data_IF_627213197975
#
_entry.id   IF_627213197975
#
_cell.length_a   1.000
_cell.length_b   1.000
_cell.length_c   1.000
_cell.angle_alpha   90.00
_cell.angle_beta   90.00
_cell.angle_gamma   90.00
#
_symmetry.space_group_name_H-M   'P 1'
#
loop_
_entity.id
_entity.type
_entity.pdbx_description
1 polymer ?
#
# COMPACT_ATOMS: atom_id res chain seq x y z
N UNK A 1 24.05 21.73 -11.68
CA UNK A 1 24.64 20.35 -11.76
C UNK A 1 26.04 20.63 -12.09
N UNK A 2 27.09 20.30 -11.46
CA UNK A 2 28.49 20.97 -11.92
C UNK A 2 28.80 19.98 -12.94
N UNK A 3 29.29 19.99 -14.19
CA UNK A 3 29.96 19.13 -14.76
C UNK A 3 31.29 19.37 -14.60
N UNK A 4 32.46 18.39 -13.63
CA UNK A 4 33.08 18.21 -13.53
C UNK A 4 33.45 16.46 -12.75
N UNK A 5 33.92 16.07 -14.16
CA UNK A 5 34.81 14.76 -13.53
C UNK A 5 34.61 13.41 -14.35
N UNK A 6 34.50 13.70 -15.89
CA UNK A 6 35.16 12.22 -16.61
C UNK A 6 36.60 13.19 -17.61
N UNK A 7 37.47 11.96 -17.62
CA UNK A 7 38.83 12.49 -18.17
C UNK A 7 39.77 13.45 -18.01
N UNK A 8 40.75 12.68 -17.57
CA UNK A 8 42.09 13.83 -17.84
C UNK A 8 43.17 14.37 -17.54
N UNK A 9 43.37 14.47 -16.09
CA UNK A 9 44.50 15.21 -15.76
C UNK A 9 45.47 16.03 -16.37
N UNK A 10 45.54 17.09 -17.26
CA UNK A 10 46.55 17.79 -17.58
C UNK A 10 46.23 19.08 -17.01
N UNK A 11 47.88 19.86 -17.10
CA UNK A 11 47.95 20.99 -16.29
C UNK A 11 47.76 22.23 -16.06
N UNK A 12 47.34 22.75 -15.21
CA UNK A 12 46.47 24.21 -15.15
C UNK A 12 46.00 24.87 -15.84
N UNK A 13 44.53 24.62 -15.49
CA UNK A 13 43.47 25.30 -16.39
C UNK A 13 41.84 25.37 -15.13
N UNK A 14 41.70 27.07 -15.06
CA UNK A 14 40.23 27.10 -14.25
C UNK A 14 39.08 26.42 -15.12
N UNK A 15 39.09 24.96 -14.91
CA UNK A 15 37.12 24.28 -15.49
C UNK A 15 36.50 25.44 -15.22
N UNK A 16 35.35 26.02 -16.19
CA UNK A 16 34.30 26.47 -16.46
C UNK A 16 33.07 25.87 -16.28
N UNK A 17 32.33 26.43 -15.07
CA UNK A 17 31.17 25.52 -14.59
C UNK A 17 30.07 26.14 -15.01
N UNK A 18 28.90 25.06 -15.86
CA UNK A 18 27.71 25.99 -16.03
C UNK A 18 26.68 26.10 -14.68
N UNK A 19 26.49 27.49 -14.16
CA UNK A 19 25.85 27.70 -13.05
C UNK A 19 24.07 27.67 -13.81
N UNK A 20 23.94 26.81 -14.49
CA UNK A 20 22.27 27.18 -15.35
C UNK A 20 21.79 25.99 -14.89
N UNK A 21 20.65 25.70 -14.79
CA UNK A 21 19.79 24.67 -14.41
C UNK A 21 19.05 24.20 -15.62
N UNK A 22 18.67 23.24 -15.79
CA UNK A 22 17.64 22.14 -17.02
C UNK A 22 16.86 23.24 -17.68
N UNK A 23 15.72 23.23 -16.00
CA UNK A 23 14.78 23.85 -16.42
C UNK A 23 14.85 25.62 -17.03
N UNK A 24 15.90 26.09 -16.63
CA UNK A 24 16.01 27.25 -16.79
C UNK A 24 16.73 27.39 -18.17
N UNK A 25 17.56 26.74 -19.04
CA UNK A 25 18.00 26.42 -20.30
C UNK A 25 16.39 26.68 -21.09
N UNK A 26 15.86 25.45 -21.08
CA UNK A 26 14.35 25.58 -21.89
C UNK A 26 13.16 26.71 -21.38
N UNK A 27 13.04 27.69 -20.43
CA UNK A 27 12.51 28.85 -20.32
C UNK A 27 12.96 30.20 -20.85
N UNK A 28 14.59 29.86 -21.48
CA UNK A 28 15.40 31.08 -22.05
C UNK A 28 14.48 31.10 -23.67
N UNK A 29 14.91 32.51 -23.93
CA UNK A 29 14.41 32.86 -25.49
C UNK A 29 15.84 32.72 -26.22
N UNK A 30 15.52 32.94 -27.14
CA UNK A 30 16.70 32.18 -28.38
C UNK A 30 17.85 33.27 -28.45
N UNK A 31 17.41 34.94 -27.78
CA UNK A 31 18.61 35.41 -27.72
C UNK A 31 19.28 35.36 -26.11
N UNK A 32 18.71 34.75 -25.20
CA UNK A 32 19.15 34.42 -23.93
C UNK A 32 20.41 32.99 -23.56
N UNK A 33 19.46 32.50 -24.65
CA UNK A 33 20.57 31.34 -24.78
C UNK A 33 21.30 31.18 -25.86
N UNK A 34 21.98 32.07 -27.36
CA UNK A 34 22.82 32.42 -28.01
C UNK A 34 23.81 33.64 -26.94
N UNK A 35 23.18 34.52 -26.20
CA UNK A 35 24.35 34.78 -25.59
C UNK A 35 24.83 34.39 -24.24
N UNK A 36 24.05 32.59 -23.81
CA UNK A 36 25.20 31.80 -23.67
C UNK A 36 26.24 31.09 -23.98
N UNK A 37 25.93 31.19 -25.51
CA UNK A 37 26.86 30.17 -26.21
C UNK A 37 28.08 30.81 -26.67
N UNK A 38 27.78 32.59 -26.99
CA UNK A 38 28.83 33.32 -27.15
C UNK A 38 29.63 33.69 -25.92
N UNK A 39 29.17 33.21 -24.58
CA UNK A 39 30.19 33.79 -23.81
C UNK A 39 31.65 32.45 -23.54
N UNK A 40 31.16 31.12 -24.39
CA UNK A 40 32.01 30.37 -24.81
C UNK A 40 32.70 30.81 -25.83
N UNK A 41 32.50 31.18 -27.11
CA UNK A 41 33.44 31.37 -28.42
C UNK A 41 34.49 32.46 -27.94
N UNK A 42 34.71 32.98 -26.60
CA UNK A 42 36.27 33.52 -26.08
C UNK A 42 37.37 33.08 -25.55
N UNK A 43 37.20 31.25 -25.73
CA UNK A 43 38.09 31.24 -25.20
C UNK A 43 39.07 30.40 -26.50
N UNK A 44 39.68 31.65 -26.81
CA UNK A 44 40.63 31.33 -28.05
C UNK A 44 42.20 30.52 -27.93
N UNK A 45 42.34 29.27 -27.25
CA UNK A 45 43.02 28.36 -27.31
C UNK A 45 42.33 27.09 -28.02
N UNK A 46 43.25 26.76 -28.75
CA UNK A 46 43.29 26.19 -30.26
C UNK A 46 43.03 24.60 -29.49
N UNK A 47 43.56 23.79 -28.41
CA UNK A 47 43.38 22.65 -27.80
C UNK A 47 41.73 22.94 -27.43
N UNK A 48 41.00 24.06 -27.12
CA UNK A 48 39.75 24.11 -26.47
C UNK A 48 38.53 24.11 -27.49
N UNK A 49 39.00 24.20 -28.74
CA UNK A 49 37.95 24.51 -29.84
C UNK A 49 37.61 23.37 -29.93
N UNK A 50 37.25 21.84 -29.81
CA UNK A 50 36.59 20.44 -29.64
C UNK A 50 35.87 20.52 -28.80
N UNK A 51 36.00 20.67 -27.54
CA UNK A 51 35.59 21.05 -26.13
C UNK A 51 34.38 21.33 -26.45
N UNK A 52 34.97 23.15 -26.56
CA UNK A 52 33.49 24.41 -26.68
C UNK A 52 32.71 23.61 -27.51
N UNK A 53 32.83 22.89 -28.39
CA UNK A 53 32.60 22.20 -29.80
C UNK A 53 31.32 21.55 -29.34
N UNK A 54 31.66 20.21 -28.76
CA UNK A 54 31.38 19.31 -28.06
C UNK A 54 30.17 20.04 -27.32
N UNK A 55 30.55 21.01 -26.12
CA UNK A 55 29.48 21.43 -25.14
C UNK A 55 28.62 22.54 -25.68
N UNK A 56 28.69 22.96 -26.78
CA UNK A 56 28.24 23.79 -27.68
C UNK A 56 26.54 22.47 -28.38
N UNK A 57 26.97 21.57 -29.07
CA UNK A 57 26.41 20.48 -29.80
C UNK A 57 25.47 19.73 -27.98
N UNK A 58 26.06 19.68 -27.15
CA UNK A 58 25.78 19.37 -25.77
C UNK A 58 24.24 20.00 -25.46
N UNK A 59 24.54 21.37 -25.45
CA UNK A 59 23.70 22.24 -24.66
C UNK A 59 22.90 22.61 -25.79
N UNK A 60 22.76 22.41 -27.11
CA UNK A 60 21.68 22.52 -28.40
C UNK A 60 21.00 21.27 -28.34
N UNK A 61 21.74 20.04 -27.76
CA UNK A 61 20.56 18.62 -27.49
C UNK A 61 19.95 18.80 -26.52
N UNK A 62 20.33 19.62 -25.36
CA UNK A 62 20.12 19.68 -23.86
C UNK A 62 18.38 20.42 -24.30
N UNK A 63 18.76 21.23 -25.15
CA UNK A 63 17.45 22.65 -25.20
C UNK A 63 16.43 21.77 -26.44
N UNK A 64 17.07 21.20 -27.07
CA UNK A 64 15.69 20.54 -28.68
C UNK A 64 15.18 19.08 -28.01
N UNK A 65 16.03 18.22 -27.34
CA UNK A 65 15.44 16.99 -26.90
C UNK A 65 14.57 16.73 -25.33
N UNK A 66 13.44 16.90 -25.74
CA UNK A 66 12.46 15.88 -25.09
C UNK A 66 12.52 14.60 -24.77
N UNK A 67 13.19 14.32 -25.06
CA UNK A 67 13.38 12.65 -25.42
C UNK A 67 14.84 11.63 -25.14
N UNK A 68 15.52 12.53 -24.71
CA UNK A 68 16.66 11.99 -23.72
C UNK A 68 16.17 11.22 -22.80
N UNK A 69 15.38 9.35 -23.00
CA UNK A 69 15.68 8.42 -22.76
C UNK A 69 16.92 8.04 -21.42
N UNK A 70 16.61 8.66 -19.95
CA UNK A 70 17.61 7.60 -18.93
C UNK A 70 18.25 6.46 -19.80
N UNK A 71 18.74 5.95 -20.65
CA UNK A 71 19.92 4.94 -20.44
C UNK A 71 21.42 5.17 -19.97
N UNK A 72 21.73 4.37 -19.31
CA UNK A 72 21.75 3.92 -18.62
C UNK A 72 22.24 4.17 -16.95
N UNK A 73 21.14 4.89 -15.81
CA UNK A 73 20.92 4.64 -14.84
C UNK A 73 21.85 3.16 -14.06
N UNK A 74 20.97 2.16 -14.81
CA UNK A 74 20.92 0.78 -14.10
C UNK A 74 21.86 0.10 -14.10
N UNK A 75 23.06 0.42 -15.12
CA UNK A 75 24.71 -0.03 -15.27
C UNK A 75 25.25 -0.42 -13.94
N UNK A 76 24.91 -0.05 -12.88
CA UNK A 76 25.44 0.06 -11.34
C UNK A 76 24.78 0.07 -10.22
N UNK A 77 23.45 -0.13 -10.36
CA UNK A 77 23.07 -0.52 -8.92
C UNK A 77 22.86 -1.47 -8.39
N UNK A 78 23.51 -1.65 -7.47
CA UNK A 78 23.79 -2.91 -6.69
C UNK A 78 22.18 -3.89 -6.16
N UNK A 79 22.04 -4.77 -5.66
CA UNK A 79 20.95 -5.24 -5.13
C UNK A 79 20.59 -4.64 -3.28
N UNK A 80 19.81 -4.25 -3.66
CA UNK A 80 19.64 -3.59 -1.69
C UNK A 80 18.65 -4.49 -1.10
N UNK A 81 19.02 -5.27 -0.20
CA UNK A 81 18.42 -5.90 1.07
C UNK A 81 17.33 -5.07 1.23
N UNK A 82 16.22 -5.41 1.25
CA UNK A 82 14.44 -4.96 1.96
C UNK A 82 13.85 -6.02 2.54
N UNK A 83 13.31 -5.59 4.00
CA UNK A 83 12.77 -6.02 4.44
C UNK A 83 11.50 -6.97 4.00
N UNK A 84 10.63 -6.38 3.03
CA UNK A 84 9.29 -6.89 2.02
C UNK A 84 9.67 -7.31 0.95
N UNK A 85 10.68 -7.01 0.35
CA UNK A 85 11.34 -8.03 -0.57
C UNK A 85 11.95 -9.46 -0.53
N UNK A 86 12.58 -9.29 0.49
CA UNK A 86 13.14 -10.19 0.61
C UNK A 86 12.52 -11.29 1.58
N UNK A 87 11.08 -10.94 1.99
CA UNK A 87 10.68 -11.56 3.01
C UNK A 87 9.48 -12.59 1.72
N UNK A 88 8.92 -11.47 0.97
CA UNK A 88 8.16 -11.92 -0.45
C UNK A 88 9.43 -13.45 -0.99
N UNK A 89 10.51 -13.01 -1.59
CA UNK A 89 11.31 -14.17 -2.06
C UNK A 89 12.32 -14.32 -1.68
N UNK A 90 12.55 -15.16 -0.69
CA UNK A 90 13.65 -15.34 0.26
C UNK A 90 15.21 -15.86 -1.12
N UNK A 91 14.82 -16.37 -1.72
CA UNK A 91 15.99 -16.80 -2.61
C UNK A 91 16.42 -15.82 -3.40
N UNK A 92 15.97 -14.51 -3.21
CA UNK A 92 16.36 -12.98 -4.39
C UNK A 92 17.85 -12.67 -3.53
N UNK A 93 18.21 -13.10 -2.36
CA UNK A 93 20.27 -12.37 -2.66
C UNK A 93 20.74 -13.65 -3.44
N UNK A 94 20.42 -14.83 -3.70
CA UNK A 94 21.37 -15.90 -4.06
C UNK A 94 21.11 -15.85 -5.89
N UNK A 95 19.39 -15.95 -6.10
CA UNK A 95 19.60 -15.56 -7.63
C UNK A 95 19.78 -14.35 -8.24
N UNK A 96 19.73 -13.31 -7.73
CA UNK A 96 20.36 -11.68 -8.61
C UNK A 96 20.79 -11.83 -9.03
N UNK A 97 20.72 -11.51 -10.36
CA UNK A 97 21.38 -11.45 -11.04
C UNK A 97 21.71 -9.70 -11.83
N UNK A 98 22.75 -9.01 -11.90
CA UNK A 98 23.63 -7.79 -11.85
C UNK A 98 22.80 -7.71 -13.22
N UNK A 99 21.78 -6.34 -13.67
CA UNK A 99 21.25 -5.81 -14.55
C UNK A 99 22.28 -5.67 -15.49
N UNK A 100 23.16 -5.33 -15.53
CA UNK A 100 24.08 -5.71 -17.04
C UNK A 100 24.52 -7.08 -17.51
N UNK A 101 23.96 -8.06 -17.02
CA UNK A 101 24.18 -9.49 -17.24
C UNK A 101 23.00 -9.72 -17.67
N UNK A 102 21.98 -9.76 -17.59
CA UNK A 102 20.16 -9.78 -17.84
C UNK A 102 19.95 -9.91 -19.01
N UNK A 103 19.46 -10.40 -19.69
CA UNK A 103 18.69 -10.94 -21.10
C UNK A 103 17.35 -10.95 -21.32
N UNK A 104 16.66 -11.73 -19.81
CA UNK A 104 15.20 -12.06 -19.92
C UNK A 104 14.19 -11.17 -20.54
N UNK A 105 13.59 -11.21 -21.10
CA UNK A 105 11.81 -10.20 -21.32
C UNK A 105 11.11 -10.36 -21.28
N UNK A 106 9.85 -9.46 -21.47
CA UNK A 106 8.51 -9.98 -21.40
C UNK A 106 7.50 -9.25 -21.17
N UNK A 107 6.07 -10.00 -20.36
CA UNK A 107 4.90 -9.42 -19.87
C UNK A 107 4.73 -10.23 -18.72
N UNK A 108 4.25 -9.82 -17.48
CA UNK A 108 3.25 -10.01 -16.37
C UNK A 108 1.85 -9.72 -16.77
N UNK A 109 1.24 -10.88 -16.74
CA UNK A 109 -0.73 -10.12 -16.69
C UNK A 109 -0.68 -10.16 -15.28
N UNK A 110 -1.56 -9.36 -14.33
CA UNK A 110 -2.15 -9.60 -12.97
C UNK A 110 -3.76 -9.32 -13.47
N UNK A 111 -4.01 -10.83 -12.97
CA UNK A 111 -5.73 -10.40 -13.16
C UNK A 111 -6.36 -11.22 -11.54
N UNK A 112 -7.26 -11.11 -11.59
CA UNK A 112 -8.20 -11.20 -10.15
C UNK A 112 -7.11 -10.94 -8.57
N UNK A 113 -6.44 -9.13 -9.17
CA UNK A 113 -5.56 -8.73 -8.45
C UNK A 113 -6.14 -7.99 -7.36
N UNK A 114 -6.28 -9.24 -5.82
CA UNK A 114 -7.13 -8.86 -4.89
C UNK A 114 -6.97 -9.39 -3.69
N UNK A 115 -6.77 -9.03 -2.63
CA UNK A 115 -6.35 -9.44 -1.42
C UNK A 115 -7.61 -10.17 -0.96
N UNK A 116 -8.60 -8.98 -0.88
CA UNK A 116 -9.89 -9.93 -0.96
C UNK A 116 -10.67 -10.94 -1.12
N UNK A 117 -10.42 -10.92 -2.40
CA UNK A 117 -11.47 -12.07 -3.24
C UNK A 117 -10.01 -13.37 -3.36
N UNK A 118 -8.45 -13.20 -3.97
CA UNK A 118 -8.05 -13.90 -4.12
C UNK A 118 -6.37 -14.02 -3.48
N UNK A 119 -6.25 -14.08 -2.14
CA UNK A 119 -5.28 -13.13 -1.59
C UNK A 119 -3.68 -14.46 -2.10
N UNK A 120 -4.12 -15.74 -2.25
CA UNK A 120 -3.18 -17.04 -2.84
C UNK A 120 -2.26 -16.15 -3.84
N UNK A 121 -3.25 -16.19 -4.60
CA UNK A 121 -3.04 -15.62 -6.35
C UNK A 121 -2.47 -14.21 -6.10
N UNK A 122 -2.75 -13.26 -5.38
CA UNK A 122 -2.52 -12.02 -5.40
C UNK A 122 -0.59 -11.86 -4.68
N UNK A 123 -0.40 -12.51 -3.34
CA UNK A 123 0.88 -12.69 -3.19
C UNK A 123 1.78 -13.57 -4.13
N UNK A 124 0.96 -14.64 -4.61
CA UNK A 124 1.67 -15.61 -5.60
C UNK A 124 2.34 -14.08 -6.68
N UNK A 125 1.51 -13.79 -7.38
CA UNK A 125 2.03 -12.60 -9.02
C UNK A 125 3.00 -11.61 -8.25
N UNK A 126 2.93 -11.04 -6.77
CA UNK A 126 4.07 -10.15 -6.13
C UNK A 126 5.30 -10.96 -6.17
N UNK A 127 5.06 -11.89 -5.86
CA UNK A 127 6.33 -12.83 -5.68
C UNK A 127 7.08 -12.96 -7.03
N UNK A 128 6.24 -13.08 -8.03
CA UNK A 128 6.55 -13.80 -9.77
C UNK A 128 6.89 -11.48 -9.87
N UNK A 129 6.74 -10.79 -9.63
CA UNK A 129 6.99 -9.21 -9.93
C UNK A 129 8.66 -9.38 -9.45
N UNK A 130 8.58 -9.93 -7.85
CA UNK A 130 9.93 -9.86 -7.10
C UNK A 130 10.99 -10.60 -8.18
N UNK A 131 10.67 -11.80 -8.90
CA UNK A 131 11.46 -12.63 -9.14
C UNK A 131 11.91 -12.03 -9.88
N UNK A 132 10.98 -11.96 -11.25
CA UNK A 132 11.13 -11.27 -12.41
C UNK A 132 12.35 -9.56 -12.75
N UNK A 133 11.78 -8.89 -11.39
CA UNK A 133 12.93 -7.81 -11.18
C UNK A 133 14.43 -8.52 -10.55
N UNK A 134 14.54 -9.59 -10.16
CA UNK A 134 15.52 -10.34 -9.78
C UNK A 134 16.49 -10.45 -10.89
N UNK A 135 16.11 -11.05 -12.06
CA UNK A 135 16.68 -12.03 -13.03
C UNK A 135 16.67 -11.33 -14.17
N UNK A 136 15.36 -10.43 -14.71
CA UNK A 136 14.72 -9.71 -15.49
C UNK A 136 15.20 -8.52 -16.43
N UNK A 137 15.69 -8.59 -17.41
CA UNK A 137 15.88 -7.23 -18.54
C UNK A 137 15.18 -6.26 -17.90
N UNK A 138 14.15 -6.59 -18.88
CA UNK A 138 12.77 -5.82 -18.38
C UNK A 138 11.54 -6.35 -18.88
N UNK A 139 10.52 -6.02 -18.38
CA UNK A 139 9.33 -6.37 -18.26
C UNK A 139 7.59 -5.18 -18.81
N UNK A 140 7.11 -5.63 -19.00
CA UNK A 140 5.58 -4.94 -19.34
C UNK A 140 4.97 -5.68 -17.73
N UNK A 141 3.74 -5.04 -16.77
CA UNK A 141 3.27 -5.05 -16.00
C UNK A 141 1.73 -5.08 -16.07
N UNK A 142 0.64 -5.74 -16.76
CA UNK A 142 -0.29 -5.45 -17.58
C UNK A 142 -1.66 -5.35 -16.70
N UNK A 143 -2.31 -4.92 -16.12
CA UNK A 143 -3.08 -5.22 -14.87
C UNK A 143 -4.59 -4.58 -15.89
N UNK A 144 -5.44 -6.02 -16.23
CA UNK A 144 -5.86 -6.46 -17.21
C UNK A 144 -7.61 -6.79 -16.45
N UNK A 145 -7.66 -6.87 -15.26
CA UNK A 145 -9.33 -6.16 -14.04
C UNK A 145 -9.82 -5.37 -14.89
N UNK A 146 -11.36 -5.82 -15.15
CA UNK A 146 -12.30 -4.28 -15.54
C UNK A 146 -12.07 -3.58 -14.51
N UNK A 147 -12.10 -3.78 -13.23
CA UNK A 147 -12.50 -3.07 -12.57
C UNK A 147 -11.36 -2.83 -11.27
N UNK A 148 -11.20 -2.12 -10.49
CA UNK A 148 -10.07 -2.48 -9.16
C UNK A 148 -10.63 -3.16 -8.88
N UNK A 149 -10.42 -4.31 -8.07
CA UNK A 149 -11.26 -5.05 -7.39
C UNK A 149 -10.90 -5.34 -5.53
N UNK A 150 -9.39 -4.29 -5.28
CA UNK A 150 -8.91 -4.12 -4.12
C UNK A 150 -7.94 -3.53 -4.30
N UNK A 151 -7.90 -2.08 -3.48
CA UNK A 151 -7.09 -1.19 -3.74
C UNK A 151 -5.44 -1.24 -2.97
N UNK A 152 -5.72 -2.24 -2.03
CA UNK A 152 -4.36 -2.69 -0.97
C UNK A 152 -3.29 -3.23 -2.06
N UNK A 153 -3.77 -4.31 -3.32
CA UNK A 153 -3.17 -4.76 -3.41
C UNK A 153 -1.72 -4.08 -4.69
N UNK A 154 -2.80 -2.87 -5.14
CA UNK A 154 -1.81 -1.94 -5.83
C UNK A 154 -0.58 -1.28 -4.81
N UNK A 155 -1.87 -0.76 -3.43
CA UNK A 155 -0.72 -0.36 -2.35
C UNK A 155 1.18 -1.06 -1.99
N UNK A 156 0.31 -2.72 -1.84
CA UNK A 156 1.76 -3.52 -2.03
C UNK A 156 2.28 -3.66 -2.99
N UNK A 157 2.25 -3.57 -4.17
CA UNK A 157 3.11 -3.29 -5.16
C UNK A 157 3.63 -2.11 -5.28
N UNK A 158 2.97 -1.11 -4.61
CA UNK A 158 3.37 0.52 -5.02
C UNK A 158 5.14 0.43 -3.97
N UNK A 159 4.76 -0.28 -2.68
CA UNK A 159 5.90 -0.46 -1.85
C UNK A 159 7.11 -1.07 -2.23
N UNK A 160 6.65 -2.37 -3.17
CA UNK A 160 7.83 -3.27 -3.29
C UNK A 160 8.38 -2.42 -4.55
N UNK A 161 7.75 -1.58 -5.51
CA UNK A 161 8.35 -0.79 -6.31
C UNK A 161 9.42 0.54 -6.10
N UNK A 162 9.08 0.88 -4.84
CA UNK A 162 9.87 2.05 -4.50
C UNK A 162 11.52 1.30 -3.99
N UNK A 163 11.60 0.14 -3.79
CA UNK A 163 12.97 -0.68 -3.55
C UNK A 163 13.28 -1.50 -4.52
N UNK A 164 12.54 -1.92 -5.34
CA UNK A 164 12.70 -2.63 -7.02
C UNK A 164 14.04 -1.58 -7.60
N UNK A 165 14.42 -2.40 -8.44
CA UNK A 165 14.96 -1.88 -10.02
C UNK A 165 13.81 -1.27 -10.59
N UNK A 166 14.41 0.08 -11.51
CA UNK A 166 13.49 0.41 -12.74
C UNK A 166 13.03 -0.19 -13.59
N UNK A 167 12.70 -1.70 -13.87
CA UNK A 167 12.67 -3.10 -14.95
C UNK A 167 11.68 -2.87 -15.60
N UNK A 168 10.64 -2.61 -14.97
CA UNK A 168 9.50 -2.49 -15.63
C UNK A 168 9.19 -1.41 -16.36
N UNK A 169 9.17 -1.55 -17.55
CA UNK A 169 9.22 -0.61 -18.76
C UNK A 169 8.15 -0.15 -19.19
N UNK A 170 6.74 -0.64 -18.83
CA UNK A 170 5.19 -0.15 -19.12
C UNK A 170 4.28 -1.05 -18.37
N UNK A 171 3.09 -1.20 -19.60
CA UNK A 171 2.21 -2.36 -19.47
C UNK A 171 0.66 -1.59 -20.00
N UNK A 172 -0.15 -2.90 -19.97
CA UNK A 172 -1.89 -2.24 -19.91
C UNK A 172 -2.44 -2.05 -18.95
N UNK A 173 -3.33 -0.93 -19.17
CA UNK A 173 -4.04 -0.68 -17.91
C UNK A 173 -5.39 -0.66 -18.47
N UNK A 174 -6.46 -1.38 -17.98
CA UNK A 174 -7.58 -1.51 -18.60
C UNK A 174 -8.44 0.14 -17.68
N UNK A 175 -9.60 0.59 -18.38
CA UNK A 175 -9.95 1.87 -18.19
C UNK A 175 -9.99 2.04 -16.62
N UNK A 176 -11.04 1.16 -16.14
CA UNK A 176 -11.59 0.95 -14.94
C UNK A 176 -10.70 0.88 -13.67
N UNK A 177 -8.93 0.15 -13.63
CA UNK A 177 -8.27 0.20 -12.93
C UNK A 177 -7.59 1.81 -12.88
N UNK A 178 -7.49 2.04 -14.33
CA UNK A 178 -6.62 3.74 -14.69
C UNK A 178 -7.28 4.40 -14.02
N UNK A 179 -8.35 4.70 -13.76
CA UNK A 179 -9.92 5.82 -13.14
C UNK A 179 -9.13 5.99 -11.98
N UNK A 180 -9.39 4.82 -11.02
CA UNK A 180 -9.11 4.74 -9.85
C UNK A 180 -7.41 4.64 -9.21
N UNK A 181 -6.36 4.44 -10.27
CA UNK A 181 -5.50 4.49 -9.64
C UNK A 181 -4.81 5.90 -9.77
N UNK A 182 -4.99 6.94 -10.75
CA UNK A 182 -5.18 8.12 -11.18
C UNK A 182 -6.34 9.12 -9.84
N UNK A 183 -7.09 8.55 -9.78
CA UNK A 183 -7.79 9.17 -8.86
C UNK A 183 -7.35 9.05 -7.50
N UNK A 184 -6.72 8.28 -6.74
CA UNK A 184 -6.13 7.63 -5.63
C UNK A 184 -5.01 8.38 -5.48
N UNK A 185 -4.39 9.16 -6.55
CA UNK A 185 -2.98 9.57 -6.95
C UNK A 185 -1.83 8.22 -6.52
N UNK A 186 -2.34 7.01 -6.94
CA UNK A 186 -1.24 6.15 -6.50
C UNK A 186 -0.42 5.37 -8.10
N UNK A 187 -0.61 6.49 -9.01
CA UNK A 187 0.34 6.77 -10.67
C UNK A 187 1.88 7.04 -10.39
N UNK A 188 2.05 8.10 -9.40
CA UNK A 188 3.48 8.30 -8.69
C UNK A 188 3.97 7.45 -7.75
N UNK A 189 3.15 6.49 -7.29
CA UNK A 189 4.02 5.65 -6.25
C UNK A 189 4.25 4.04 -6.62
N UNK A 190 3.04 3.72 -7.95
CA UNK A 190 3.20 2.99 -9.07
C UNK A 190 4.38 2.44 -9.44
N UNK A 191 4.58 4.49 -9.73
CA UNK A 191 5.59 4.66 -11.16
C UNK A 191 5.38 3.96 -12.02
N UNK A 192 4.08 4.55 -12.52
CA UNK A 192 3.76 3.94 -13.96
C UNK A 192 3.19 5.51 -14.28
N UNK A 193 3.84 5.35 -15.85
CA UNK A 193 3.63 6.58 -17.25
C UNK A 193 2.14 6.32 -17.58
N UNK A 194 1.12 7.32 -16.79
CA UNK A 194 0.09 7.76 -16.94
C UNK A 194 -0.79 9.22 -17.29
N UNK A 195 -0.98 9.42 -18.44
CA UNK A 195 -2.00 10.70 -18.46
C UNK A 195 -3.16 10.17 -18.30
N UNK A 196 -3.28 9.88 -17.27
CA UNK A 196 -4.75 9.69 -16.15
C UNK A 196 -5.24 11.21 -17.18
N UNK A 197 -6.65 11.04 -16.68
CA UNK A 197 -7.66 11.62 -17.33
C UNK A 197 -7.55 13.34 -15.90
N UNK A 198 -7.64 14.52 -16.37
CA UNK A 198 -7.49 15.57 -15.40
C UNK A 198 -8.86 15.22 -14.79
N UNK A 199 -10.20 14.94 -14.75
CA UNK A 199 -10.82 14.76 -14.37
C UNK A 199 -11.77 12.35 -14.33
N UNK A 200 -11.91 12.73 -13.07
CA UNK A 200 -12.55 10.90 -12.82
C UNK A 200 -13.68 11.31 -12.78
N UNK A 201 -14.80 10.77 -13.70
CA UNK A 201 -16.41 10.88 -12.94
C UNK A 201 -16.47 9.65 -12.47
N UNK A 202 -17.51 9.99 -11.50
CA UNK A 202 -17.88 8.13 -10.72
C UNK A 202 -17.07 7.93 -10.00
N UNK A 203 -15.67 8.27 -9.32
CA UNK A 203 -15.02 7.97 -8.31
C UNK A 203 -14.79 8.83 -7.32
N UNK A 204 -15.15 8.78 -5.95
CA UNK A 204 -14.83 9.60 -5.00
C UNK A 204 -13.96 9.13 -3.70
N UNK A 205 -12.21 9.43 -4.61
CA UNK A 205 -11.22 9.12 -3.90
C UNK A 205 -11.06 9.16 -2.05
N UNK A 206 -10.44 8.17 -1.34
CA UNK A 206 -9.27 8.65 -0.24
C UNK A 206 -8.27 8.65 -0.43
N UNK A 207 -7.38 9.39 -0.96
CA UNK A 207 -6.08 9.95 -1.49
C UNK A 207 -5.27 8.77 -0.79
N UNK A 208 -4.17 8.35 -1.38
CA UNK A 208 -3.20 7.52 -0.95
C UNK A 208 -2.71 9.06 0.27
N UNK A 209 -2.50 8.39 1.29
CA UNK A 209 -1.63 9.02 2.22
C UNK A 209 -0.35 7.86 2.98
N UNK A 210 1.02 8.35 3.34
CA UNK A 210 1.79 8.00 3.99
C UNK A 210 2.61 8.81 4.27
N UNK A 211 3.18 7.76 5.36
CA UNK A 211 4.04 8.19 6.65
C UNK A 211 5.14 7.61 6.18
N UNK A 212 6.44 8.63 6.30
CA UNK A 212 7.81 8.31 6.14
C UNK A 212 7.97 8.04 7.09
N UNK A 213 9.66 7.07 6.70
CA UNK A 213 10.25 6.04 8.02
C UNK A 213 10.99 7.10 8.71
N UNK A 214 11.28 6.09 10.00
CA UNK A 214 12.27 7.10 10.89
C UNK A 214 12.81 7.63 11.09
N UNK A 215 12.69 8.88 11.41
CA UNK A 215 13.63 9.88 11.79
C UNK A 215 13.56 11.20 10.79
N UNK A 216 12.42 10.96 9.69
CA UNK A 216 11.73 12.17 8.81
C UNK A 216 10.87 12.93 9.73
N UNK A 217 10.37 12.35 10.69
CA UNK A 217 9.85 12.79 12.07
C UNK A 217 11.14 14.20 12.31
N UNK A 218 10.97 15.68 12.22
CA UNK A 218 11.46 16.79 12.10
C UNK A 218 10.60 16.72 14.14
N UNK A 219 11.18 16.28 15.18
CA UNK A 219 10.79 16.17 16.31
C UNK A 219 9.59 17.80 16.47
N UNK A 220 8.62 16.62 16.20
CA UNK A 220 6.92 17.50 16.83
C UNK A 220 6.65 17.25 18.17
N UNK A 221 7.36 17.58 18.86
CA UNK A 221 7.33 17.42 20.36
C UNK A 221 7.08 19.05 20.75
N UNK A 222 6.76 20.26 19.79
CA UNK A 222 6.37 20.95 20.34
C UNK A 222 4.45 20.69 20.03
N UNK A 223 3.51 20.91 20.93
CA UNK A 223 2.28 20.58 21.09
C UNK A 223 1.19 21.39 20.52
N UNK A 224 2.33 22.16 18.72
CA UNK A 224 1.43 23.26 18.24
C UNK A 224 0.97 22.91 17.18
N UNK A 225 1.48 21.13 16.36
CA UNK A 225 1.92 20.84 15.13
C UNK A 225 0.72 19.34 15.21
N UNK A 226 -0.45 19.58 14.79
CA UNK A 226 -1.01 18.24 13.69
C UNK A 226 -0.16 17.55 13.13
N UNK A 227 -0.25 16.09 13.85
CA UNK A 227 0.53 14.75 13.29
C UNK A 227 0.17 14.37 11.71
N UNK A 228 0.76 13.74 11.23
CA UNK A 228 0.15 12.69 10.11
C UNK A 228 -0.91 12.26 10.35
N UNK A 229 -0.86 11.44 11.28
CA UNK A 229 -1.92 10.74 11.63
C UNK A 229 -2.87 11.10 12.00
N UNK A 230 -3.21 11.89 12.38
CA UNK A 230 -4.30 13.12 13.52
C UNK A 230 -5.06 13.70 11.85
N UNK A 231 -3.93 14.25 11.09
CA UNK A 231 -4.53 14.83 9.79
C UNK A 231 -5.26 13.58 9.20
N UNK A 232 -4.42 12.47 9.13
CA UNK A 232 -5.42 11.43 8.04
C UNK A 232 -6.34 10.87 8.79
N UNK A 233 -6.54 10.85 10.04
CA UNK A 233 -7.72 10.24 10.74
C UNK A 233 -8.60 10.91 10.71
N UNK A 234 -8.61 12.60 11.19
CA UNK A 234 -9.82 13.52 10.61
C UNK A 234 -10.34 13.72 9.00
N UNK A 235 -9.52 13.48 8.27
CA UNK A 235 -9.86 13.36 6.88
C UNK A 235 -10.67 12.08 6.29
N UNK A 236 -10.80 10.69 6.98
CA UNK A 236 -11.25 9.25 6.96
C UNK A 236 -12.66 9.75 6.79
N UNK A 237 -13.00 9.83 8.12
CA UNK A 237 -14.64 10.31 8.54
C UNK A 237 -15.32 11.29 7.62
N UNK A 238 -14.61 12.44 6.99
CA UNK A 238 -15.41 13.36 5.74
C UNK A 238 -15.47 12.49 5.05
N UNK A 239 -14.33 12.07 3.97
CA UNK A 239 -14.20 11.05 3.18
C UNK A 239 -15.76 10.51 3.23
N UNK A 240 -15.80 9.53 4.12
CA UNK A 240 -17.16 8.13 4.56
C UNK A 240 -18.32 9.29 4.00
N UNK A 241 -18.33 10.63 4.61
CA UNK A 241 -19.72 11.21 5.02
C UNK A 241 -19.98 12.04 3.25
N UNK A 242 -18.75 12.03 2.73
CA UNK A 242 -19.36 12.79 1.52
C UNK A 242 -19.45 11.55 0.37
N UNK A 243 -19.03 10.19 0.84
CA UNK A 243 -19.74 9.08 0.01
C UNK A 243 -20.94 8.45 0.12
N UNK A 244 -21.24 9.16 1.76
CA UNK A 244 -22.83 8.87 2.12
C UNK A 244 -23.69 9.88 1.42
N UNK A 245 -23.18 11.08 1.03
CA UNK A 245 -23.81 11.91 0.65
C UNK A 245 -24.37 12.09 -0.83
N UNK A 246 -23.89 10.79 -1.46
CA UNK A 246 -24.03 10.46 -3.02
C UNK A 246 -25.03 9.63 -3.02
N UNK A 247 -25.83 9.00 -2.09
CA UNK A 247 -27.29 8.23 -1.75
C UNK A 247 -28.45 9.19 -1.95
N UNK A 248 -29.19 8.55 -2.36
CA UNK A 248 -30.74 9.38 -2.52
C UNK A 248 -31.95 8.36 -1.45
N UNK A 249 -32.47 9.06 -0.49
CA UNK A 249 -31.85 10.31 -0.01
C UNK A 249 -30.40 10.27 0.81
N UNK A 250 -29.56 11.67 0.39
CA UNK A 250 -28.11 11.52 0.90
C UNK A 250 -28.01 11.46 2.38
N UNK A 251 -26.93 10.65 2.64
CA UNK A 251 -26.89 10.05 4.40
C UNK A 251 -25.82 10.72 4.95
N UNK A 252 -25.89 10.76 6.66
CA UNK A 252 -24.69 11.26 6.98
C UNK A 252 -24.09 10.76 8.27
N UNK A 253 -23.02 10.25 8.81
CA UNK A 253 -22.82 9.66 9.78
C UNK A 253 -23.44 10.49 10.89
N UNK A 254 -24.02 9.74 12.44
CA UNK A 254 -24.19 10.41 13.07
C UNK A 254 -22.63 11.09 13.98
N UNK A 255 -23.01 12.14 14.59
CA UNK A 255 -21.71 12.51 15.68
C UNK A 255 -20.90 11.32 16.42
N UNK A 256 -21.65 10.71 16.76
CA UNK A 256 -20.97 9.16 17.36
C UNK A 256 -20.57 8.50 16.22
N UNK A 257 -21.26 8.14 14.92
CA UNK A 257 -20.58 7.56 14.21
C UNK A 257 -18.83 8.31 13.67
N UNK A 258 -18.86 9.27 13.70
CA UNK A 258 -17.94 10.44 13.46
C UNK A 258 -16.92 9.78 14.26
N UNK A 259 -17.16 9.80 15.29
CA UNK A 259 -16.46 9.53 16.94
C UNK A 259 -15.86 8.35 16.67
N UNK A 260 -16.33 7.76 16.43
CA UNK A 260 -16.10 6.16 16.18
C UNK A 260 -15.22 5.65 15.04
N UNK A 261 -15.28 6.24 14.15
CA UNK A 261 -14.35 6.39 13.02
C UNK A 261 -12.91 6.88 13.03
N UNK A 262 -13.44 8.51 13.83
CA UNK A 262 -11.93 8.64 14.29
C UNK A 262 -10.89 8.22 15.19
N UNK A 263 -11.34 7.25 16.33
CA UNK A 263 -11.21 6.99 17.12
C UNK A 263 -10.69 5.37 16.55
N UNK A 264 -10.76 4.52 16.14
CA UNK A 264 -10.64 3.29 15.11
C UNK A 264 -9.54 3.64 14.47
N UNK A 265 -9.82 4.66 13.22
CA UNK A 265 -8.87 4.85 12.54
C UNK A 265 -7.50 5.08 12.95
N UNK A 266 -7.38 6.36 14.05
CA UNK A 266 -6.58 6.62 15.13
C UNK A 266 -5.84 5.32 15.80
N UNK A 267 -6.22 4.43 16.27
CA UNK A 267 -6.14 2.88 16.74
C UNK A 267 -5.50 2.44 15.92
N UNK A 268 -5.80 1.98 14.85
CA UNK A 268 -5.42 1.38 13.78
C UNK A 268 -4.09 2.13 13.07
N UNK A 269 -4.19 3.38 12.53
CA UNK A 269 -2.67 3.47 12.18
C UNK A 269 -1.88 4.06 13.43
N UNK A 270 -2.17 3.96 14.40
CA UNK A 270 -0.99 4.00 15.91
C UNK A 270 -0.25 2.79 15.99
N UNK A 271 -1.13 1.57 15.74
CA UNK A 271 -1.03 0.12 15.92
C UNK A 271 -0.06 -0.21 14.48
N UNK A 272 -0.36 0.06 13.53
CA UNK A 272 0.15 0.18 12.35
C UNK A 272 1.86 1.06 12.51
N UNK A 273 2.25 2.50 13.10
CA UNK A 273 3.20 2.75 13.73
C UNK A 273 3.86 2.04 14.14
N UNK A 274 3.26 1.63 15.65
CA UNK A 274 4.47 0.93 16.35
C UNK A 274 5.14 -0.94 16.43
N UNK A 275 4.03 -1.37 15.25
CA UNK A 275 4.25 -2.68 14.48
C UNK A 275 5.61 -2.25 13.56
N UNK A 276 5.48 -0.88 13.04
CA UNK A 276 6.96 -0.67 11.96
C UNK A 276 8.26 -0.47 12.50
N UNK A 277 8.55 0.06 13.45
CA UNK A 277 9.52 0.02 14.58
C UNK A 277 9.05 0.01 15.88
N UNK A 278 9.06 -1.10 16.55
CA UNK A 278 9.02 -1.42 17.89
C UNK A 278 9.69 -0.70 18.95
N UNK A 279 11.39 -0.59 18.25
CA UNK A 279 12.37 -0.17 19.34
C UNK A 279 12.27 1.62 19.32
N UNK A 280 11.51 2.22 18.14
CA UNK A 280 11.38 3.90 18.62
C UNK A 280 9.76 4.58 18.38
N UNK A 281 9.47 3.34 18.21
CA UNK A 281 7.74 3.30 18.19
C UNK A 281 7.46 4.53 16.59
N UNK A 282 8.04 4.35 16.24
CA UNK A 282 8.00 5.02 14.88
C UNK A 282 7.45 4.14 13.60
N UNK A 283 7.30 4.42 12.42
CA UNK A 283 6.51 3.73 11.33
C UNK A 283 6.01 4.02 9.81
N UNK A 284 6.23 3.39 9.12
CA UNK A 284 5.78 3.63 8.08
C UNK A 284 4.62 3.08 7.62
N UNK A 285 3.39 3.87 7.33
CA UNK A 285 2.01 3.17 6.94
C UNK A 285 1.53 3.67 6.11
N UNK A 286 0.75 3.04 4.72
CA UNK A 286 0.09 3.77 3.90
C UNK A 286 -1.50 3.26 4.12
N UNK A 287 -2.63 3.95 3.63
CA UNK A 287 -3.92 4.11 3.22
C UNK A 287 -4.33 5.06 2.06
N UNK A 288 -4.99 4.57 1.43
CA UNK A 288 -5.72 4.54 0.72
C UNK A 288 -6.88 4.11 0.57
N UNK A 289 -8.51 4.82 -0.29
CA UNK A 289 -9.70 4.45 -0.58
C UNK A 289 -10.42 5.00 -1.24
N UNK A 290 -11.36 3.98 -2.10
CA UNK A 290 -12.28 5.15 -3.34
C UNK A 290 -13.36 4.02 -2.93
N UNK A 291 -14.74 4.93 -3.46
CA UNK A 291 -16.25 4.61 -3.64
C UNK A 291 -15.98 5.16 -5.74
N UNK A 292 -17.00 3.59 -5.83
CA UNK A 292 -17.09 3.84 -7.29
C UNK A 292 -18.46 3.31 -7.31
N UNK A 293 -19.56 3.84 -8.94
CA UNK A 293 -20.37 3.65 -8.82
C UNK A 293 -20.01 2.12 -10.05
N UNK A 294 -20.82 1.11 -9.84
CA UNK A 294 -20.79 -0.07 -10.62
C UNK A 294 -22.41 -0.15 -10.97
N UNK A 295 -22.15 -1.01 -12.13
CA UNK A 295 -23.52 -1.34 -12.81
C UNK A 295 -23.28 -3.10 -12.49
N UNK A 296 -24.90 -3.50 -11.64
CA UNK A 296 -25.23 -4.61 -11.66
C UNK A 296 -25.64 -5.84 -12.74
N UNK A 297 -25.33 -6.72 -12.91
CA UNK A 297 -26.19 -7.38 -14.03
C UNK A 297 -27.75 -7.63 -14.03
N UNK A 298 -28.70 -6.87 -13.21
CA UNK A 298 -29.58 -6.27 -13.29
C UNK A 298 -30.33 -5.15 -13.48
N UNK A 299 -29.14 -4.58 -13.97
CA UNK A 299 -28.63 -2.96 -14.30
C UNK A 299 -28.92 -1.78 -13.51
N UNK A 300 -29.24 -2.32 -12.17
CA UNK A 300 -29.08 -1.33 -11.06
C UNK A 300 -27.56 -1.07 -11.06
N UNK A 301 -27.59 0.18 -10.29
CA UNK A 301 -26.02 0.75 -9.60
C UNK A 301 -25.91 0.77 -8.08
N UNK A 302 -24.63 -0.52 -8.34
CA UNK A 302 -24.40 -0.27 -6.49
C UNK A 302 -22.91 1.12 -6.54
N UNK A 303 -22.78 1.66 -4.99
CA UNK A 303 -21.37 1.97 -4.74
C UNK A 303 -20.64 0.67 -4.07
N UNK A 304 -19.25 1.02 -4.67
CA UNK A 304 -18.59 0.05 -4.05
C UNK A 304 -17.41 0.63 -3.67
N UNK A 305 -17.62 0.25 -2.45
CA UNK A 305 -16.20 1.24 -1.27
C UNK A 305 -14.97 -0.13 -0.89
N UNK A 306 -13.88 1.05 -1.01
CA UNK A 306 -12.88 -0.31 -1.04
C UNK A 306 -11.96 0.79 0.42
N UNK A 307 -11.27 0.28 1.04
CA UNK A 307 -10.04 0.53 2.07
C UNK A 307 -9.03 -0.27 2.43
N UNK A 308 -8.13 -0.12 2.29
CA UNK A 308 -7.02 -0.61 2.30
C UNK A 308 -5.72 0.09 3.30
N UNK A 309 -5.69 -0.81 4.59
CA UNK A 309 -4.44 0.07 5.13
C UNK A 309 -3.46 -1.21 5.41
N UNK A 310 -1.97 -0.92 5.05
CA UNK A 310 -0.72 -1.45 5.14
C UNK A 310 0.34 -0.81 5.88
N UNK A 311 0.91 -2.10 6.74
CA UNK A 311 2.07 -1.24 7.64
C UNK A 311 3.20 -2.37 7.08
N UNK A 312 4.64 -1.91 6.75
CA UNK A 312 5.68 -2.59 6.33
C UNK A 312 6.29 -2.61 7.76
N UNK A 313 6.81 -3.61 8.16
CA UNK A 313 6.74 -3.79 9.88
C UNK A 313 6.73 -5.17 10.45
N UNK A 314 7.07 -5.30 11.80
CA UNK A 314 6.54 -6.74 12.44
C UNK A 314 5.03 -6.95 11.74
N UNK A 315 4.99 -8.39 11.88
CA UNK A 315 3.66 -8.98 11.81
C UNK A 315 2.83 -8.96 12.89
N UNK A 316 2.14 -8.92 12.82
CA UNK A 316 0.68 -9.60 14.52
C UNK A 316 1.69 -10.62 15.22
N UNK A 317 1.89 -11.61 15.22
CA UNK A 317 2.95 -12.67 15.62
C UNK A 317 3.65 -12.15 15.98
N UNK A 318 4.92 -11.76 15.81
CA UNK A 318 6.34 -11.35 15.92
C UNK A 318 5.88 -10.03 16.94
N UNK A 319 4.48 -9.34 16.80
CA UNK A 319 3.84 -8.12 18.29
C UNK A 319 3.75 -8.80 19.19
N UNK A 320 2.75 -10.28 19.22
CA UNK A 320 2.46 -10.65 20.12
C UNK A 320 3.33 -11.26 21.03
N UNK A 321 4.29 -11.80 20.34
CA UNK A 321 5.47 -12.39 21.09
C UNK A 321 6.05 -11.29 21.80
N UNK A 322 5.71 -10.04 22.11
CA UNK A 322 5.82 -9.31 22.68
C UNK A 322 5.04 -8.94 23.70
N UNK A 323 4.14 -9.28 23.44
CA UNK A 323 3.05 -9.00 24.48
C UNK A 323 3.60 -9.28 26.23
N UNK A 324 2.23 -8.90 27.65
CA UNK A 324 2.96 -9.68 28.62
C UNK A 324 2.56 -10.84 28.93
N UNK A 325 2.72 -11.81 29.77
CA UNK A 325 3.29 -13.32 29.72
C UNK A 325 2.14 -13.99 29.83
N UNK A 326 0.79 -13.17 30.46
CA UNK A 326 -0.59 -13.93 30.50
C UNK A 326 -1.01 -14.01 28.90
N UNK A 327 -1.08 -12.57 28.16
CA UNK A 327 -1.75 -12.70 27.08
C UNK A 327 -1.08 -13.96 26.35
N UNK A 328 0.47 -14.10 26.18
CA UNK A 328 1.20 -14.57 25.22
C UNK A 328 1.04 -15.97 25.64
N UNK A 329 0.17 -16.69 27.39
CA UNK A 329 0.37 -17.76 27.46
C UNK A 329 -1.15 -18.35 27.19
N UNK A 330 -1.89 -17.00 26.90
CA UNK A 330 -2.62 -17.40 26.27
C UNK A 330 -3.21 -17.79 24.75
N UNK A 331 -2.69 -16.81 24.09
CA UNK A 331 -2.81 -16.75 22.84
C UNK A 331 -1.85 -18.47 22.65
N UNK A 332 -1.07 -18.50 23.15
CA UNK A 332 0.02 -20.24 22.92
C UNK A 332 -0.48 -21.30 22.99
N UNK A 333 -1.73 -21.17 24.15
CA UNK A 333 -2.55 -22.17 24.66
C UNK A 333 -3.74 -22.22 24.04
N UNK A 334 -4.19 -21.26 22.85
CA UNK A 334 -4.97 -21.64 21.93
C UNK A 334 -4.50 -22.08 20.53
N UNK A 335 -3.25 -21.50 20.18
CA UNK A 335 -2.47 -21.78 19.07
C UNK A 335 -1.70 -23.63 19.04
N UNK A 336 -1.44 -23.61 20.39
CA UNK A 336 -1.06 -25.19 20.61
C UNK A 336 -2.37 -26.04 20.93
N UNK A 337 -3.59 -25.89 21.34
CA UNK A 337 -4.39 -26.86 21.37
C UNK A 337 -5.00 -27.08 19.96
N UNK A 338 -4.89 -26.71 18.52
CA UNK A 338 -5.03 -26.88 17.48
C UNK A 338 -4.26 -26.78 16.52
N UNK A 339 -2.68 -27.07 16.93
CA UNK A 339 -1.85 -27.75 15.95
C UNK A 339 -1.25 -28.77 16.58
N UNK A 340 -1.23 -29.19 18.00
CA UNK A 340 -0.91 -30.45 18.62
C UNK A 340 -1.85 -31.55 18.38
N UNK A 341 -1.79 -32.39 17.54
CA UNK A 341 -2.49 -33.63 17.01
C UNK A 341 -1.77 -33.82 15.59
N UNK A 342 -1.67 -35.67 15.73
CA UNK A 342 -0.66 -36.28 14.89
C UNK A 342 -1.78 -36.90 13.71
N UNK A 343 -2.57 -36.12 13.88
CA UNK A 343 -3.80 -36.49 12.54
C UNK A 343 -4.13 -35.02 11.48
N UNK A 344 -3.52 -33.78 11.92
CA UNK A 344 -4.39 -32.56 11.83
C UNK A 344 -3.60 -31.55 10.63
N UNK A 345 -3.83 -31.89 9.82
CA UNK A 345 -3.38 -31.30 8.51
C UNK A 345 -4.30 -29.86 8.16
N UNK A 346 -4.10 -29.29 9.07
CA UNK A 346 -4.84 -27.73 8.98
C UNK A 346 -4.44 -26.81 8.28
N UNK A 347 -4.56 -26.30 7.55
CA UNK A 347 -4.53 -25.01 6.17
C UNK A 347 -3.72 -23.66 6.62
N UNK A 348 -3.73 -23.68 8.16
CA UNK A 348 -3.18 -22.59 9.02
C UNK A 348 -2.14 -23.02 9.80
N UNK A 349 -0.54 -22.51 9.96
CA UNK A 349 0.15 -22.67 11.07
C UNK A 349 -0.29 -21.58 12.32
N UNK A 350 1.20 -22.08 13.56
CA UNK A 350 0.56 -20.98 14.57
C UNK A 350 0.15 -19.46 14.43
N UNK A 351 1.28 -18.95 13.13
CA UNK A 351 1.06 -17.80 12.94
C UNK A 351 -0.54 -17.01 12.79
N UNK A 352 -1.05 -17.84 11.89
CA UNK A 352 -2.74 -17.96 11.72
C UNK A 352 -3.13 -17.62 13.00
N UNK A 353 -2.83 -19.00 13.55
CA UNK A 353 -4.32 -19.01 14.89
C UNK A 353 -3.81 -17.83 16.02
N UNK A 354 -2.39 -17.25 15.87
CA UNK A 354 -1.66 -15.89 16.68
C UNK A 354 -2.89 -14.66 16.19
N UNK A 355 -3.08 -14.59 14.71
CA UNK A 355 -3.75 -13.75 14.26
C UNK A 355 -5.17 -13.61 14.42
N UNK A 356 -5.73 -15.15 14.75
CA UNK A 356 -7.32 -15.07 14.97
C UNK A 356 -7.40 -14.49 16.17
N UNK A 357 -6.26 -14.86 17.21
CA UNK A 357 -6.11 -14.29 18.75
C UNK A 357 -6.03 -12.88 18.60
N UNK A 358 -5.19 -11.99 18.05
CA UNK A 358 -5.16 -10.96 17.96
C UNK A 358 -6.55 -9.91 17.62
N UNK A 359 -7.40 -10.90 17.16
CA UNK A 359 -8.46 -10.10 16.67
C UNK A 359 -9.74 -9.76 17.82
N UNK A 360 -9.87 -11.15 19.08
CA UNK A 360 -10.66 -11.10 20.12
C UNK A 360 -9.83 -9.68 20.63
N UNK A 361 -11.60 -9.00 21.23
CA UNK A 361 -11.09 -8.39 22.23
C UNK A 361 -10.33 -8.47 23.58
N UNK A 362 -9.51 -7.13 23.71
CA UNK A 362 -8.45 -7.53 25.01
C UNK A 362 -7.52 -8.34 24.43
N UNK A 363 -6.99 -8.81 23.50
CA UNK A 363 -5.65 -9.34 23.59
C UNK A 363 -4.90 -8.24 22.67
N UNK A 364 -4.39 -7.79 23.19
CA UNK A 364 -3.17 -6.67 22.93
C UNK A 364 -1.60 -6.98 23.20
N UNK A 365 -0.59 -6.39 22.56
CA UNK A 365 0.46 -6.43 23.24
C UNK A 365 0.97 -4.90 24.28
N UNK A 366 0.20 -3.95 24.83
CA UNK A 366 0.02 -2.85 25.40
C UNK A 366 -0.84 -3.81 27.00
N UNK A 367 -0.26 -3.61 28.26
CA UNK A 367 -1.25 -4.15 29.27
C UNK A 367 -2.26 -2.76 29.25
N UNK A 368 -3.19 -3.86 29.69
CA UNK A 368 -4.82 -3.29 30.18
C UNK A 368 -5.07 -2.09 30.96
N UNK A 369 -3.92 -2.01 32.05
CA UNK A 369 -3.49 -1.64 33.33
C UNK A 369 -2.46 0.03 32.97
N UNK A 370 -2.33 0.20 31.81
CA UNK A 370 -1.59 1.28 31.03
C UNK A 370 -3.08 2.60 31.52
N UNK A 371 -3.25 3.73 32.28
CA UNK A 371 -4.46 4.39 32.29
C UNK A 371 -4.55 5.36 31.08
N UNK A 372 -5.58 4.86 30.55
CA UNK A 372 -6.03 5.48 29.14
C UNK A 372 -5.81 4.45 28.44
N UNK A 373 -5.54 3.18 28.34
CA UNK A 373 -4.97 2.24 27.47
C UNK A 373 -6.49 1.64 26.83
N UNK A 374 -7.19 1.81 26.20
CA UNK A 374 -8.43 0.79 25.01
C UNK A 374 -7.70 0.07 24.20
N UNK A 375 -6.23 -0.86 24.55
CA UNK A 375 -5.45 -1.86 23.97
C UNK A 375 -6.72 -2.74 23.39
N UNK A 376 -6.26 -3.18 22.57
CA UNK A 376 -6.89 -4.43 21.96
C UNK A 376 -8.53 -4.71 21.58
N UNK A 377 -9.20 -3.07 21.22
CA UNK A 377 -10.92 -3.76 20.88
C UNK A 377 -10.67 -3.31 19.40
N UNK A 378 -9.55 -2.16 18.44
CA UNK A 378 -9.36 -1.98 17.02
C UNK A 378 -9.92 -2.22 16.25
N UNK A 379 -9.55 -3.77 16.34
CA UNK A 379 -10.12 -4.41 15.17
C UNK A 379 -11.38 -5.37 14.85
N UNK A 380 -11.85 -5.54 16.15
CA UNK A 380 -13.31 -6.13 16.24
C UNK A 380 -13.84 -4.84 16.23
N UNK A 381 -13.97 -3.64 16.39
CA UNK A 381 -14.86 -2.09 15.77
C UNK A 381 -14.32 -1.72 14.46
N UNK A 382 -13.09 -2.07 13.90
CA UNK A 382 -13.27 -2.28 12.39
C UNK A 382 -14.60 -3.07 11.66
N UNK A 383 -14.27 -4.14 12.22
CA UNK A 383 -15.11 -5.46 11.91
C UNK A 383 -16.72 -4.75 11.63
N UNK A 384 -17.25 -4.00 12.86
CA UNK A 384 -18.10 -3.87 13.19
C UNK A 384 -18.91 -2.72 12.39
N UNK A 385 -17.71 -1.73 12.25
CA UNK A 385 -17.92 -0.17 11.32
C UNK A 385 -18.06 -1.19 10.33
N UNK A 386 -17.51 -2.15 9.58
CA UNK A 386 -18.07 -2.02 7.83
C UNK A 386 -19.37 -2.71 7.89
N UNK A 387 -19.77 -3.42 9.36
CA UNK A 387 -21.12 -3.85 8.59
C UNK A 387 -22.03 -2.98 9.12
N UNK A 388 -22.15 -2.13 9.79
CA UNK A 388 -22.65 -1.07 9.87
C UNK A 388 -22.65 -0.05 8.49
N UNK A 389 -21.80 0.32 7.77
CA UNK A 389 -21.47 1.01 6.94
C UNK A 389 -22.12 0.11 5.77
N UNK A 390 -22.46 -1.31 5.41
CA UNK A 390 -22.83 -2.10 4.69
C UNK A 390 -24.25 -1.23 4.35
N UNK A 391 -24.98 -1.05 3.01
CA UNK A 391 -26.44 -0.85 3.14
C UNK A 391 -26.93 -1.46 2.09
N UNK A 392 -25.89 -2.33 1.38
CA UNK A 392 -26.52 -3.16 -0.45
C UNK A 392 -27.45 -4.48 0.60
N UNK A 393 -28.96 -4.50 0.26
CA UNK A 393 -29.37 -5.64 0.29
C UNK A 393 -28.90 -7.13 -0.71
N UNK A 394 -28.40 -6.86 -1.33
CA UNK A 394 -28.06 -7.79 -2.21
C UNK A 394 -26.61 -9.05 -1.57
N UNK A 395 -27.17 -10.30 -1.65
CA UNK A 395 -26.00 -11.10 -1.33
C UNK A 395 -24.67 -11.22 -1.32
N UNK A 396 -24.51 -10.70 -3.30
CA UNK A 396 -22.96 -10.66 -3.18
C UNK A 396 -22.18 -9.07 -3.00
N UNK A 397 -23.19 -8.73 -2.56
CA UNK A 397 -22.30 -6.94 -1.99
C UNK A 397 -22.13 -7.21 -0.41
N UNK A 398 -22.46 -8.44 0.19
CA UNK A 398 -21.83 -8.54 1.68
C UNK A 398 -20.54 -8.06 2.15
N UNK A 399 -20.22 -7.66 2.95
CA UNK A 399 -18.92 -6.49 3.96
C UNK A 399 -17.91 -7.77 3.75
N UNK A 400 -16.70 -7.27 3.30
CA UNK A 400 -15.34 -8.35 2.81
C UNK A 400 -14.53 -7.99 3.46
N UNK A 401 -13.59 -8.47 4.73
CA UNK A 401 -12.54 -7.92 5.04
C UNK A 401 -11.12 -9.31 5.15
N UNK A 402 -9.86 -8.48 4.45
CA UNK A 402 -8.90 -9.62 4.67
C UNK A 402 -7.81 -8.89 5.59
N UNK A 403 -7.46 -9.88 6.46
CA UNK A 403 -6.19 -9.50 7.12
C UNK A 403 -5.22 -10.55 6.47
N UNK A 404 -3.57 -10.21 6.34
CA UNK A 404 -2.83 -10.21 5.67
C UNK A 404 -1.75 -10.28 6.88
N UNK A 405 -0.89 -10.86 7.27
CA UNK A 405 0.19 -10.55 8.13
C UNK A 405 1.44 -11.62 8.47
N UNK A 406 2.13 -11.59 7.88
CA UNK A 406 3.37 -12.77 7.19
C UNK A 406 3.01 -13.58 6.38
N UNK A 407 2.61 -14.65 7.12
CA UNK A 407 2.20 -15.83 6.43
C UNK A 407 0.69 -16.35 6.61
N UNK A 408 -0.11 -15.58 7.39
CA UNK A 408 -1.16 -15.45 8.00
C UNK A 408 -2.45 -15.11 7.04
N UNK A 409 -3.40 -15.34 6.56
CA UNK A 409 -4.53 -14.75 6.03
C UNK A 409 -5.96 -15.10 6.89
N UNK A 410 -6.34 -14.08 7.47
CA UNK A 410 -7.52 -14.26 7.56
C UNK A 410 -8.78 -13.55 6.83
N UNK A 411 -9.96 -14.09 6.92
CA UNK A 411 -10.91 -13.52 5.79
C UNK A 411 -12.73 -13.39 6.62
N UNK A 412 -12.91 -12.38 6.88
CA UNK A 412 -13.96 -11.84 7.81
C UNK A 412 -14.86 -11.82 6.41
N UNK A 413 -15.92 -12.70 6.01
CA UNK A 413 -16.96 -12.27 4.94
C UNK A 413 -17.94 -13.87 5.42
N UNK A 414 -18.69 -13.42 4.60
CA UNK A 414 -19.93 -14.65 4.62
C UNK A 414 -20.49 -15.23 5.82
N UNK A 415 -20.14 -16.60 6.37
CA UNK A 415 -20.82 -17.14 7.45
C UNK A 415 -19.96 -16.93 8.51
N UNK A 416 -19.01 -15.41 8.48
CA UNK A 416 -18.21 -15.52 9.13
C UNK A 416 -18.21 -13.69 9.63
N UNK A 417 -19.05 -13.06 9.27
CA UNK A 417 -18.98 -12.01 9.14
C UNK A 417 -19.46 -10.57 10.68
N UNK A 418 -20.05 -12.08 11.47
CA UNK A 418 -20.34 -11.10 12.59
C UNK A 418 -19.89 -12.02 13.74
N UNK A 419 -19.36 -11.11 14.88
CA UNK A 419 -19.17 -12.11 16.21
C UNK A 419 -19.97 -12.32 17.40
N UNK A 420 -19.74 -13.35 18.53
CA UNK A 420 -20.46 -13.47 19.25
C UNK A 420 -19.90 -12.32 20.47
N UNK A 421 -21.12 -11.92 21.58
CA UNK A 421 -20.48 -11.46 22.52
C UNK A 421 -20.75 -12.38 23.66
N UNK A 422 -19.94 -12.12 24.63
CA UNK A 422 -19.58 -13.23 25.91
C UNK A 422 -20.11 -12.44 27.11
N UNK A 423 -20.25 -13.33 28.26
CA UNK A 423 -21.09 -12.57 29.28
C UNK A 423 -20.74 -11.51 29.50
N UNK A 424 -18.92 -11.33 29.62
CA UNK A 424 -17.94 -9.98 30.11
C UNK A 424 -18.27 -8.97 28.89
N UNK A 425 -19.07 -8.83 28.06
CA UNK A 425 -19.49 -8.12 26.78
C UNK A 425 -18.41 -8.02 25.59
N UNK A 426 -17.39 -8.68 26.30
CA UNK A 426 -16.28 -9.20 25.18
C UNK A 426 -16.79 -9.51 23.96
N UNK A 427 -16.14 -9.43 22.68
CA UNK A 427 -16.68 -9.58 21.15
C UNK A 427 -15.29 -10.44 20.70
N UNK A 428 -16.12 -11.76 20.06
CA UNK A 428 -15.12 -13.14 20.12
C UNK A 428 -15.87 -13.75 18.61
N UNK A 429 -14.56 -13.58 17.37
CA UNK A 429 -14.73 -14.00 16.21
C UNK A 429 -13.31 -15.27 16.44
N UNK A 430 -14.25 -16.77 16.34
CA UNK A 430 -13.38 -17.61 16.11
C UNK A 430 -12.88 -18.42 14.96
N UNK A 431 -14.06 -17.82 14.04
CA UNK A 431 -14.16 -18.25 13.13
C UNK A 431 -14.54 -20.12 12.54
N UNK A 432 -15.10 -20.54 13.23
CA UNK A 432 -16.21 -21.58 12.90
C UNK A 432 -17.67 -21.38 13.23
N UNK A 433 -18.39 -22.81 12.67
CA UNK A 433 -19.67 -22.54 13.16
C UNK A 433 -20.05 -21.77 14.36
N UNK A 434 -19.96 -22.63 15.19
CA UNK A 434 -20.11 -22.27 17.02
C UNK A 434 -19.45 -20.98 17.56
N UNK A 435 -18.83 -20.23 16.45
CA UNK A 435 -18.37 -18.97 16.86
C UNK A 435 -17.53 -19.21 18.13
N UNK A 436 -16.46 -20.44 18.73
CA UNK A 436 -16.23 -20.40 19.87
C UNK A 436 -14.62 -20.58 20.26
N UNK A 437 -13.67 -20.82 20.86
CA UNK A 437 -12.19 -20.81 20.54
C UNK A 437 -12.10 -21.90 20.84
N UNK A 438 -13.04 -22.97 21.58
CA UNK A 438 -12.12 -24.56 21.64
C UNK A 438 -12.19 -25.61 20.80
N UNK A 439 -13.18 -24.49 19.20
CA UNK A 439 -13.04 -25.68 17.84
C UNK A 439 -12.78 -24.62 16.99
N UNK A 440 -11.31 -25.36 16.30
CA UNK A 440 -10.91 -25.19 14.92
C UNK A 440 -10.92 -24.13 14.21
N UNK A 441 -11.04 -23.22 13.76
CA UNK A 441 -11.00 -22.09 12.71
C UNK A 441 -11.30 -22.96 11.41
N UNK A 442 -12.27 -22.56 10.37
CA UNK A 442 -12.67 -23.11 9.27
C UNK A 442 -11.59 -22.55 8.21
N UNK A 443 -11.35 -23.39 7.76
CA UNK A 443 -9.46 -23.38 6.87
C UNK A 443 -9.69 -22.51 5.38
N UNK A 444 -11.22 -22.05 4.73
CA UNK A 444 -11.69 -21.40 3.75
C UNK A 444 -11.09 -20.10 4.31
N UNK A 445 -11.45 -19.58 5.43
CA UNK A 445 -11.25 -18.78 6.02
C UNK A 445 -9.84 -17.87 6.69
N UNK A 446 -9.79 -18.93 7.21
CA UNK A 446 -8.28 -18.99 8.28
C UNK A 446 -6.99 -19.95 7.63
N UNK A 447 -6.17 -19.42 7.19
CA UNK A 447 -5.39 -20.32 6.07
C UNK A 447 -3.75 -19.86 6.26
N UNK A 448 -2.66 -20.78 6.14
CA UNK A 448 -0.99 -19.96 5.76
C UNK A 448 -1.22 -20.22 4.05
N UNK A 449 -0.79 -17.96 3.80
CA UNK A 449 -0.27 -18.27 2.52
C UNK A 449 1.18 -18.93 2.08
N UNK A 450 1.57 -18.90 0.98
CA UNK A 450 2.68 -19.76 0.09
C UNK A 450 3.42 -18.85 0.49
N UNK A 451 3.54 -17.38 0.50
CA UNK A 451 4.59 -16.74 0.73
C UNK A 451 4.40 -15.56 1.59
N UNK A 452 5.51 -14.91 2.57
CA UNK A 452 5.73 -14.22 3.55
C UNK A 452 5.08 -12.79 3.38
N UNK A 453 4.44 -11.87 3.79
CA UNK A 453 4.26 -10.60 3.53
C UNK A 453 5.00 -9.92 5.06
N UNK A 454 6.22 -8.93 4.96
CA UNK A 454 6.93 -8.97 6.16
C UNK A 454 5.74 -7.16 6.93
N UNK A 455 5.13 -7.13 7.55
CA UNK A 455 3.78 -6.26 8.44
C UNK A 455 2.87 -7.17 8.43
N UNK A 456 1.52 -5.94 8.43
CA UNK A 456 0.41 -6.21 8.04
C UNK A 456 -0.58 -5.55 7.19
N UNK A 457 -1.56 -5.88 6.08
CA UNK A 457 -1.99 -5.79 5.20
C UNK A 457 -3.54 -5.61 5.95
N UNK A 458 -4.64 -4.70 6.01
CA UNK A 458 -6.00 -4.66 6.35
C UNK A 458 -6.48 -4.20 4.96
N UNK A 459 -7.16 -5.23 4.22
CA UNK A 459 -8.21 -4.97 2.70
C UNK A 459 -9.66 -5.01 3.34
N UNK A 460 -10.15 -3.90 2.91
CA UNK A 460 -11.33 -3.85 3.25
C UNK A 460 -12.76 -3.50 2.05
N UNK A 461 -13.98 -3.81 1.61
CA UNK A 461 -15.00 -3.95 0.82
C UNK A 461 -16.34 -3.80 1.60
N UNK A 462 -16.70 -2.59 1.22
CA UNK A 462 -18.40 -2.75 1.49
C UNK A 462 -19.25 -2.15 0.51
N UNK A 463 -20.21 -1.86 0.64
CA UNK A 463 -21.50 -1.73 -0.34
C UNK A 463 -22.15 -0.88 -0.30
N UNK A 464 -22.33 0.70 -0.96
CA UNK A 464 -23.52 1.23 -0.33
C UNK A 464 -24.72 1.32 -1.68
N UNK A 465 -26.19 1.63 -1.24
CA UNK A 465 -26.81 1.71 -2.44
C UNK A 465 -27.91 2.84 -3.20
N UNK A 466 -27.75 3.48 -3.66
CA UNK A 466 -28.16 4.76 -4.51
C UNK A 466 -29.47 4.65 -4.66
N UNK A 467 -30.71 3.77 -4.08
CA UNK A 467 -31.62 3.72 -4.37
C UNK A 467 -32.73 2.93 -2.94
N UNK A 468 -33.85 3.94 -2.99
CA UNK A 468 -34.15 4.08 -1.63
C UNK A 468 -34.58 2.66 -0.66
N UNK A 469 -34.42 2.71 0.36
CA UNK A 469 -35.42 1.56 1.19
C UNK A 469 -36.95 2.25 1.49
N UNK A 470 -37.57 1.78 0.82
CA UNK A 470 -39.37 1.56 1.68
C UNK A 470 -39.51 0.11 1.90
N UNK A 471 -39.87 0.00 3.35
CA UNK A 471 -40.52 -1.02 4.46
C UNK A 471 -39.70 -1.70 5.54
N UNK A 472 -39.54 -1.16 6.33
CA UNK A 472 -41.22 -1.03 7.49
C UNK A 472 -41.41 0.10 8.40
N UNK A 473 -42.22 0.79 8.05
CA UNK A 473 -42.92 1.30 9.78
C UNK A 473 -43.26 -0.04 10.45
N UNK A 474 -42.92 -0.67 11.67
CA UNK A 474 -43.84 -1.38 12.29
C UNK A 474 -43.33 -0.96 13.71
N UNK A 475 -44.09 -0.25 14.51
CA UNK A 475 -43.84 0.08 15.94
C UNK A 475 -42.42 0.10 16.76
#
# INVERSE_FOLDING_TARGET
>A
MKLRALYGRSRRGRGIGLKTGRSRLRTMSIDQFDAILSKYSRIDSFENRHHVKNLRRLLRKLRRDETLIIKPIVIKRRMKSDGVLDTIYPERNELWIPSWKRKKTGSLDLHRFSFIDNPIQTISLLRDIVERESTWKAYSLNFIDNNCLDISAYMVLGLLREKMLPVITGGKITAGIRRVVSAVNLSEFLNIKGNGPRRVYGIYPFTLRQRRGAGESVRDNNGKFVTSEERTASLLPETIDKWLSELNPPLALSERGRINILTLIGEVLDNAKRHSDPANADGTWSIAGFMEARERSDGSTTLACHLGIINPGHTIYQSLQRAPADIRAQVSKYATSHTSGLFQRCPYDEEALWTVSALQDTISRVPLSEKGSRGGFGMMTLVEMINELNQSPHPEDRPRMTIVSGTSCVMVRDKHEKFRKIEAGHRIMAFNDGNVLDQPPDGEYVFTLPYRFQGTIVALRFFLDPSERKKDGQE
#
